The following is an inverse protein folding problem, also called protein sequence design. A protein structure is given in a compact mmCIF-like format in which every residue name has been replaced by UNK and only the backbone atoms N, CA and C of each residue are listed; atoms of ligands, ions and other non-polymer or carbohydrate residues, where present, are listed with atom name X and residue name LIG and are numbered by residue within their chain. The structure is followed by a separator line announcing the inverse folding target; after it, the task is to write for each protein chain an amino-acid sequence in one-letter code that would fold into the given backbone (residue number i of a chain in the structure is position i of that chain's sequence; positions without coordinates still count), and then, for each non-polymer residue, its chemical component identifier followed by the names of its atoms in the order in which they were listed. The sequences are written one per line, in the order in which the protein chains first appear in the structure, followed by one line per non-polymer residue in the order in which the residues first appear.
data_IF_557992634108
#
_entry.id   IF_557992634108
#
_cell.length_a   1.000
_cell.length_b   1.000
_cell.length_c   1.000
_cell.angle_alpha   90.00
_cell.angle_beta   90.00
_cell.angle_gamma   90.00
#
_symmetry.space_group_name_H-M   'P 1'
#
loop_
_entity.id
_entity.type
_entity.pdbx_description
1 polymer ?
#
# COMPACT_ATOMS: atom_id res chain seq x y z
N UNK A 1 -0.67 -13.12 9.06
CA UNK A 1 -0.93 -11.90 7.55
C UNK A 1 -1.34 -10.98 8.76
N UNK A 2 -1.07 -9.60 8.25
CA UNK A 2 -1.91 -8.78 9.21
C UNK A 2 -2.99 -8.41 8.62
N UNK A 3 -4.14 -8.18 9.50
CA UNK A 3 -5.25 -7.23 8.92
C UNK A 3 -4.70 -5.72 8.84
N UNK A 4 -5.27 -4.85 7.60
CA UNK A 4 -5.22 -3.49 7.89
C UNK A 4 -5.16 -3.21 9.05
N UNK A 5 -5.78 -3.17 9.74
CA UNK A 5 -5.60 -2.36 11.09
C UNK A 5 -4.64 -2.25 12.15
N UNK A 6 -4.60 -4.01 11.85
CA UNK A 6 -3.31 -4.12 12.75
C UNK A 6 -1.88 -3.91 12.19
N UNK A 7 -2.06 -3.89 10.92
CA UNK A 7 -0.63 -3.11 9.65
C UNK A 7 -0.90 -1.60 10.27
N UNK A 8 -1.53 -0.87 10.63
CA UNK A 8 -1.52 0.67 10.79
C UNK A 8 -0.83 0.32 12.05
N UNK A 9 -1.55 0.10 13.18
CA UNK A 9 -0.95 0.14 14.35
C UNK A 9 0.33 -0.39 14.73
N UNK A 10 0.79 -1.50 13.74
CA UNK A 10 2.09 -1.93 13.98
C UNK A 10 2.88 -0.45 13.27
N UNK A 11 2.25 -0.21 12.09
CA UNK A 11 3.54 1.18 11.59
C UNK A 11 3.72 2.42 12.66
N UNK A 12 2.91 2.49 13.11
CA UNK A 12 2.29 3.66 14.46
C UNK A 12 3.68 3.05 15.47
N UNK A 13 3.60 2.03 15.99
CA UNK A 13 4.34 1.13 16.63
C UNK A 13 5.60 1.73 16.20
N UNK A 14 5.87 1.73 15.24
CA UNK A 14 7.33 2.20 14.22
C UNK A 14 7.90 3.54 14.23
N UNK A 15 6.69 4.18 14.62
CA UNK A 15 7.15 6.23 14.24
C UNK A 15 6.27 6.74 13.40
N UNK A 16 5.74 5.52 12.42
CA UNK A 16 4.54 6.14 11.31
C UNK A 16 3.49 6.55 12.04
N UNK A 17 3.03 8.05 11.57
CA UNK A 17 2.08 8.70 12.00
C UNK A 17 1.00 9.21 10.81
N UNK A 18 -0.34 8.48 10.93
CA UNK A 18 -0.57 9.20 9.75
C UNK A 18 -2.28 9.53 10.58
N UNK A 19 -2.12 10.79 9.89
CA UNK A 19 -3.15 11.86 10.34
C UNK A 19 -4.27 11.09 9.52
N UNK A 20 -5.38 12.23 10.01
CA UNK A 20 -6.92 11.72 9.12
C UNK A 20 -7.05 11.71 7.35
N UNK A 21 -6.32 12.69 6.81
CA UNK A 21 -6.45 12.56 5.44
C UNK A 21 -5.53 10.93 4.83
N UNK A 22 -4.31 10.83 5.49
CA UNK A 22 -3.72 9.73 4.88
C UNK A 22 -4.57 8.37 5.16
N UNK A 23 -5.06 8.66 6.38
CA UNK A 23 -6.51 7.35 6.44
C UNK A 23 -7.55 7.27 5.57
N UNK A 24 -7.77 8.03 5.44
CA UNK A 24 -9.11 8.44 4.39
C UNK A 24 -8.69 7.88 2.91
N UNK A 25 -7.81 8.40 2.84
CA UNK A 25 -7.23 7.78 1.52
C UNK A 25 -6.62 6.49 1.59
N UNK A 26 -6.43 5.66 2.54
CA UNK A 26 -6.22 3.95 2.68
C UNK A 26 -7.50 3.43 2.59
N UNK A 27 -8.50 3.89 3.16
CA UNK A 27 -9.70 2.88 3.57
C UNK A 27 -10.97 3.42 2.13
N UNK A 28 -10.34 4.75 1.49
CA UNK A 28 -11.12 5.02 0.22
C UNK A 28 -10.42 3.92 -0.87
N UNK A 29 -9.40 3.51 -0.79
CA UNK A 29 -8.67 2.90 -1.82
C UNK A 29 -8.74 1.56 -1.41
N UNK A 30 -9.32 0.73 -0.13
CA UNK A 30 -9.96 -0.42 -0.15
C UNK A 30 -11.28 -0.87 -0.17
N UNK A 31 -12.06 0.96 -0.80
CA UNK A 31 -13.49 0.71 -0.49
C UNK A 31 -13.28 0.56 -2.29
N UNK A 32 -12.61 1.38 -2.47
CA UNK A 32 -12.95 1.44 -3.97
C UNK A 32 -12.52 0.01 -4.79
N UNK A 33 -11.32 -0.45 -5.02
CA UNK A 33 -10.63 -1.52 -5.23
C UNK A 33 -11.15 -2.81 -5.01
N UNK A 34 -12.15 -2.66 -3.59
CA UNK A 34 -12.24 -3.99 -2.57
C UNK A 34 -11.17 -4.79 -2.65
N UNK A 35 -9.63 -4.54 -2.58
CA UNK A 35 -8.73 -5.28 -2.65
C UNK A 35 -8.66 -5.65 -1.29
N UNK A 36 -7.67 -7.25 -0.79
CA UNK A 36 -7.93 -7.68 -0.05
C UNK A 36 -6.56 -6.81 1.11
N UNK A 37 -6.90 -6.82 2.87
CA UNK A 37 -5.77 -6.69 3.30
C UNK A 37 -4.16 -6.45 3.30
N UNK A 38 -3.86 -7.52 2.46
CA UNK A 38 -2.73 -7.74 2.38
C UNK A 38 -2.26 -7.45 1.28
N UNK A 39 -3.14 -6.97 -0.12
CA UNK A 39 -2.03 -6.07 -1.09
C UNK A 39 -2.45 -4.30 -0.87
N UNK A 40 -3.63 -4.46 0.36
CA UNK A 40 -3.46 -3.11 1.25
C UNK A 40 -2.26 -2.87 1.88
N UNK A 41 -1.84 -3.29 2.65
CA UNK A 41 -0.74 -3.49 3.70
C UNK A 41 0.52 -3.19 2.34
N UNK A 42 0.56 -3.77 1.53
CA UNK A 42 1.76 -3.67 0.77
C UNK A 42 2.03 -2.72 -0.38
N UNK A 43 0.67 -1.87 -0.55
CA UNK A 43 0.94 -0.75 -1.21
C UNK A 43 1.15 0.29 -0.25
N UNK A 44 0.68 0.26 0.64
CA UNK A 44 1.20 1.25 2.17
C UNK A 44 2.86 1.30 2.32
N UNK A 45 3.40 -0.27 2.24
CA UNK A 45 4.81 -0.37 2.73
C UNK A 45 5.45 0.08 1.48
N UNK A 46 4.71 0.36 0.32
CA UNK A 46 5.61 0.18 -1.05
C UNK A 46 5.65 1.71 -1.34
N UNK A 47 4.56 2.90 -0.36
CA UNK A 47 4.26 3.74 -0.52
C UNK A 47 5.40 4.47 0.21
N UNK A 48 5.67 3.78 1.46
CA UNK A 48 6.38 4.35 2.39
C UNK A 48 7.66 4.31 1.86
N UNK A 49 8.42 2.84 1.74
CA UNK A 49 9.47 2.93 0.71
C UNK A 49 10.04 3.62 -0.56
N UNK A 50 9.40 4.22 -1.21
CA UNK A 50 9.43 4.65 -2.35
C UNK A 50 9.62 6.06 -2.20
N UNK A 51 8.39 6.50 -1.76
CA UNK A 51 8.03 8.17 -0.84
C UNK A 51 9.08 8.79 0.38
N UNK A 52 9.30 7.77 1.19
CA UNK A 52 9.91 8.09 2.46
C UNK A 52 8.88 8.47 3.13
N UNK A 53 7.59 9.12 2.77
CA UNK A 53 6.58 9.34 3.26
C UNK A 53 5.13 8.90 2.67
N UNK A 54 4.23 8.78 3.76
CA UNK A 54 2.96 8.51 3.00
C UNK A 54 2.40 9.80 1.77
N UNK A 55 2.29 9.47 0.60
CA UNK A 55 1.62 9.87 -0.47
C UNK A 55 0.44 9.24 -0.98
N UNK A 56 -0.80 10.39 -0.55
CA UNK A 56 -2.26 9.52 -0.80
C UNK A 56 -2.27 8.77 -2.16
N UNK A 57 -1.81 9.97 -3.46
CA UNK A 57 -2.01 9.69 -4.64
C UNK A 57 -0.86 9.09 -5.26
N UNK A 58 0.28 8.82 -4.80
CA UNK A 58 1.05 7.76 -4.80
C UNK A 58 0.48 6.36 -4.49
N UNK A 59 -0.15 5.91 -3.43
CA UNK A 59 -0.91 4.63 -2.99
C UNK A 59 -1.71 4.44 -3.64
N UNK A 60 -2.70 5.48 -4.11
CA UNK A 60 -3.61 5.03 -4.76
C UNK A 60 -3.52 4.56 -6.17
N UNK A 61 -2.30 5.20 -6.95
CA UNK A 61 -2.27 5.15 -8.56
C UNK A 61 -1.34 3.63 -8.10
N UNK A 62 -0.34 3.24 -7.54
CA UNK A 62 0.14 2.18 -7.26
C UNK A 62 -0.96 1.16 -6.88
N UNK A 63 -1.90 1.02 -5.62
CA UNK A 63 -3.10 0.18 -5.61
C UNK A 63 -3.57 -0.06 -7.03
N UNK A 64 -4.00 0.74 -7.96
CA UNK A 64 -4.42 0.33 -9.39
C UNK A 64 -3.83 -0.22 -10.24
N UNK A 65 -2.86 0.15 -10.05
CA UNK A 65 -1.82 -0.62 -10.86
C UNK A 65 -1.72 -1.87 -10.69
N UNK A 66 -1.72 -2.52 -9.49
CA UNK A 66 -1.78 -3.44 -9.03
C UNK A 66 -3.41 -4.46 -9.02
N UNK A 67 -4.21 -3.99 -8.71
CA UNK A 67 -5.34 -4.52 -8.87
C UNK A 67 -5.62 -4.82 -10.92
N UNK A 68 -5.32 -3.90 -11.75
CA UNK A 68 -5.10 -3.85 -12.73
C UNK A 68 -4.96 -5.06 -13.22
N UNK A 69 -3.55 -5.06 -12.78
CA UNK A 69 -2.30 -6.08 -13.00
C UNK A 69 -3.05 -7.59 -12.68
N UNK A 70 -3.90 -7.49 -11.85
CA UNK A 70 -4.71 -8.86 -11.33
C UNK A 70 -4.09 -9.60 -10.10
N UNK A 71 -2.72 -8.49 -9.32
CA UNK A 71 -1.94 -8.77 -8.41
C UNK A 71 -2.41 -8.93 -7.31
N UNK A 72 -2.25 -9.79 -6.38
CA UNK A 72 -3.34 -10.16 -4.86
C UNK A 72 -2.27 -10.29 -4.03
N UNK A 73 -1.72 -10.95 -3.99
CA UNK A 73 -0.53 -11.00 -2.94
C UNK A 73 0.83 -10.23 -2.65
N UNK A 74 1.70 -9.99 -1.65
CA UNK A 74 2.41 -8.85 -1.72
C UNK A 74 3.75 -9.64 -2.46
N UNK A 75 3.78 -10.80 -2.33
CA UNK A 75 4.82 -11.29 -3.62
C UNK A 75 4.91 -10.90 -4.60
N UNK A 76 3.59 -11.11 -5.02
CA UNK A 76 3.14 -11.03 -6.76
C UNK A 76 3.79 -9.18 -6.90
N UNK A 77 2.79 -8.64 -5.87
CA UNK A 77 3.04 -6.97 -6.03
C UNK A 77 4.54 -6.53 -6.17
N UNK A 78 5.75 -7.35 -5.11
CA UNK A 78 6.81 -6.67 -5.50
C UNK A 78 7.59 -7.50 -6.63
N UNK A 79 7.08 -8.89 -7.16
CA UNK A 79 7.78 -8.83 -8.36
C UNK A 79 7.33 -7.95 -9.25
N UNK A 80 5.96 -7.87 -9.53
CA UNK A 80 5.47 -6.41 -10.40
C UNK A 80 6.01 -5.61 -10.37
N UNK A 81 6.77 -4.62 -9.59
CA UNK A 81 7.35 -3.29 -9.46
C UNK A 81 8.89 -4.13 -9.57
N UNK A 82 9.43 -4.84 -9.52
CA UNK A 82 10.30 -5.19 -9.93
C UNK A 82 10.86 -5.47 -11.15
N UNK A 83 9.91 -5.85 -11.90
CA UNK A 83 9.67 -6.66 -13.45
C UNK A 83 9.30 -4.34 -14.13
N UNK A 84 8.55 -4.36 -13.33
CA UNK A 84 8.13 -2.88 -14.01
C UNK A 84 9.22 -1.66 -13.75
N UNK A 85 10.16 -1.94 -13.01
CA UNK A 85 11.18 -1.17 -12.98
C UNK A 85 11.04 0.05 -11.88
N UNK A 86 9.52 -0.32 -10.95
CA UNK A 86 8.91 0.97 -10.83
C UNK A 86 9.22 0.82 -8.90
N UNK A 87 10.74 -0.11 -8.54
CA UNK A 87 10.92 -0.30 -7.20
C UNK A 87 12.92 -0.18 -7.36
N UNK A 88 13.03 0.42 -6.65
CA UNK A 88 14.84 0.81 -6.86
C UNK A 88 15.25 -0.46 -5.97
N UNK A 89 15.05 -1.36 -6.06
CA UNK A 89 15.89 -2.63 -5.62
C UNK A 89 17.30 -3.36 -5.46
#
# INVERSE_FOLDING_TARGET
MKTLEEYLLFLESKGFSFGEDAVGFIYFGKAYTNAADELINTAIECTLKIQKHFDGSFYMSLLERFVKAQVTTRKEALTYLKDEQLFPL
#
